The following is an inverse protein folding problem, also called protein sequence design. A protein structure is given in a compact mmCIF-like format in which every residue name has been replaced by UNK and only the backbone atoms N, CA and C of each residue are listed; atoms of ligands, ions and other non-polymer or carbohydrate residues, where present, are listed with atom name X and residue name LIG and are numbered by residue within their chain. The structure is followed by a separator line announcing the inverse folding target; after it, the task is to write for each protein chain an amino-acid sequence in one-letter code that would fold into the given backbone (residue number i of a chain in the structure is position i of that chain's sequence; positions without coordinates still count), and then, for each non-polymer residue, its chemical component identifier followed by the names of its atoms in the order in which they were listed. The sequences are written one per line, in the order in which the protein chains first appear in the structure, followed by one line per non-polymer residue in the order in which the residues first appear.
data_IF_114592578489
#
_entry.id   IF_114592578489
#
_cell.length_a   1.000
_cell.length_b   1.000
_cell.length_c   1.000
_cell.angle_alpha   90.00
_cell.angle_beta   90.00
_cell.angle_gamma   90.00
#
_symmetry.space_group_name_H-M   'P 1'
#
loop_
_entity.id
_entity.type
_entity.pdbx_description
1 polymer ?
#
# COMPACT_ATOMS: atom_id res chain seq x y z
N UNK A 1 -8.10 -5.76 13.10
CA UNK A 1 -7.02 -4.87 12.19
C UNK A 1 -7.18 -4.86 10.86
N UNK A 2 -7.14 -5.47 9.72
CA UNK A 2 -7.68 -5.31 8.88
C UNK A 2 -9.61 -4.90 7.95
N UNK A 3 -10.35 -5.57 8.69
CA UNK A 3 -11.71 -5.15 8.58
C UNK A 3 -11.73 -4.04 9.42
N UNK A 4 -11.17 -3.56 10.59
CA UNK A 4 -11.24 -2.26 10.97
C UNK A 4 -10.92 -1.25 10.48
N UNK A 5 -9.91 -1.53 9.68
CA UNK A 5 -9.63 -0.16 8.95
C UNK A 5 -10.32 -0.43 7.44
N UNK A 6 -11.49 -1.43 7.17
CA UNK A 6 -12.17 -0.89 5.80
C UNK A 6 -12.74 -0.26 6.20
N UNK A 7 -13.49 -1.05 7.48
CA UNK A 7 -14.78 -0.55 7.91
C UNK A 7 -14.71 0.78 8.32
N UNK A 8 -13.34 1.47 8.71
CA UNK A 8 -12.92 2.85 8.87
C UNK A 8 -13.01 3.62 7.56
N UNK A 9 -12.42 3.27 6.71
CA UNK A 9 -12.50 3.48 5.16
C UNK A 9 -14.23 3.96 4.77
N UNK A 10 -14.63 3.05 4.90
CA UNK A 10 -16.42 2.77 4.60
C UNK A 10 -17.08 3.93 5.24
N UNK A 11 -16.94 4.01 6.73
CA UNK A 11 -17.65 5.12 7.63
C UNK A 11 -16.97 6.38 6.71
N UNK A 12 -15.95 6.80 6.34
CA UNK A 12 -15.48 8.13 5.98
C UNK A 12 -16.24 8.39 4.80
N UNK A 13 -15.92 7.40 4.30
CA UNK A 13 -16.94 7.82 2.55
C UNK A 13 -18.71 7.75 2.86
N UNK A 14 -19.14 7.32 3.65
CA UNK A 14 -20.51 7.28 4.06
C UNK A 14 -20.51 9.09 5.07
N UNK A 15 -19.66 9.29 5.39
CA UNK A 15 -19.98 10.71 6.22
C UNK A 15 -19.66 11.99 5.18
N UNK A 16 -18.56 11.48 4.17
CA UNK A 16 -18.66 12.63 3.25
C UNK A 16 -19.94 12.83 2.03
N UNK A 17 -20.44 11.69 1.91
CA UNK A 17 -21.34 11.36 1.15
C UNK A 17 -22.52 12.56 2.02
N UNK A 18 -22.60 11.71 3.05
CA UNK A 18 -23.74 12.67 3.52
C UNK A 18 -23.49 14.22 3.77
N UNK A 19 -22.32 14.38 3.93
CA UNK A 19 -22.01 16.14 4.02
C UNK A 19 -22.14 16.54 2.14
N UNK A 20 -22.53 15.98 1.58
CA UNK A 20 -22.34 16.36 0.19
C UNK A 20 -21.64 16.53 -0.25
N UNK A 21 -19.71 16.15 0.16
CA UNK A 21 -18.83 16.32 -0.14
C UNK A 21 -18.59 15.22 -1.48
N UNK A 22 -19.65 15.36 -2.47
CA UNK A 22 -19.65 14.36 -3.64
C UNK A 22 -20.03 12.70 -3.10
N UNK A 23 -20.32 12.45 -4.61
CA UNK A 23 -21.09 10.65 -4.74
C UNK A 23 -20.11 9.49 -4.24
N UNK A 24 -20.70 8.53 -3.63
CA UNK A 24 -20.35 7.28 -3.68
C UNK A 24 -18.81 6.90 -4.38
N UNK A 25 -19.60 6.73 -5.90
CA UNK A 25 -18.63 6.98 -7.10
C UNK A 25 -16.94 7.79 -7.04
N UNK A 26 -17.59 8.87 -6.39
CA UNK A 26 -16.33 9.73 -6.65
C UNK A 26 -14.87 9.46 -5.73
N UNK A 27 -15.64 8.26 -4.14
CA UNK A 27 -14.70 8.46 -3.21
C UNK A 27 -14.16 6.43 -3.00
N UNK A 28 -14.93 5.75 -3.88
CA UNK A 28 -14.60 4.22 -4.25
C UNK A 28 -13.38 3.95 -4.21
N UNK A 29 -12.40 5.14 -4.72
CA UNK A 29 -10.99 5.02 -4.77
C UNK A 29 -10.21 4.95 -3.90
N UNK A 30 -10.93 5.38 -2.83
CA UNK A 30 -10.14 5.07 -1.80
C UNK A 30 -10.42 3.46 -0.23
N UNK A 31 -11.00 2.61 -1.01
CA UNK A 31 -11.17 1.44 -0.97
C UNK A 31 -10.46 0.52 -1.69
N UNK A 32 -9.89 0.53 -2.98
CA UNK A 32 -8.89 0.42 -4.09
C UNK A 32 -7.63 0.77 -3.35
N UNK A 33 -7.15 2.17 -2.64
CA UNK A 33 -6.13 2.27 -2.15
C UNK A 33 -5.77 1.54 -1.10
N UNK A 34 -6.72 1.43 -0.04
CA UNK A 34 -6.98 0.50 1.14
C UNK A 34 -6.63 -1.07 0.63
N UNK A 35 -6.96 -1.78 -0.69
CA UNK A 35 -6.62 -2.72 -0.67
C UNK A 35 -5.06 -3.01 -1.16
N UNK A 36 -4.96 -1.72 -2.19
CA UNK A 36 -3.25 -1.37 -2.67
C UNK A 36 -2.20 -1.20 -1.11
N UNK A 37 -2.87 -1.00 -0.14
CA UNK A 37 -2.19 -0.43 1.10
C UNK A 37 -1.71 -2.15 1.80
N UNK A 38 -3.07 -2.68 1.87
CA UNK A 38 -3.19 -4.15 2.41
C UNK A 38 -1.95 -5.17 1.65
N UNK A 39 -2.35 -5.08 0.42
CA UNK A 39 -1.59 -5.46 -0.10
C UNK A 39 0.14 -5.57 0.51
N UNK A 40 0.42 -4.18 -0.26
CA UNK A 40 1.78 -3.78 0.14
C UNK A 40 2.54 -4.27 1.77
N UNK A 41 1.47 -4.43 2.94
CA UNK A 41 2.12 -4.43 4.35
C UNK A 41 2.17 -5.97 3.75
N UNK A 42 0.94 -6.56 3.50
CA UNK A 42 1.56 -8.43 3.37
C UNK A 42 2.44 -9.06 2.71
N UNK A 43 2.90 -8.09 1.69
CA UNK A 43 4.05 -8.56 1.35
C UNK A 43 5.20 -8.00 2.03
N UNK A 44 5.02 -6.99 2.96
CA UNK A 44 6.55 -6.39 3.64
C UNK A 44 6.61 -7.31 4.87
N UNK A 45 5.49 -8.00 5.28
CA UNK A 45 5.19 -8.92 6.48
C UNK A 45 6.05 -10.15 6.01
N UNK A 46 6.10 -10.91 4.92
CA UNK A 46 7.12 -11.78 4.77
C UNK A 46 8.77 -11.84 4.20
N UNK A 47 8.23 -10.26 4.02
CA UNK A 47 10.07 -10.00 3.54
C UNK A 47 10.71 -9.54 4.75
N UNK A 48 10.68 -9.53 6.13
CA UNK A 48 11.13 -9.25 7.23
C UNK A 48 11.65 -10.68 7.87
N UNK A 49 10.99 -11.47 7.69
CA UNK A 49 11.35 -13.16 8.28
C UNK A 49 12.51 -13.46 7.38
N UNK A 50 12.57 -13.76 5.72
CA UNK A 50 13.51 -13.57 4.75
C UNK A 50 14.71 -12.91 4.82
N UNK A 51 14.69 -11.75 4.97
CA UNK A 51 15.82 -10.53 5.42
C UNK A 51 16.70 -11.22 6.79
N UNK A 52 15.78 -11.41 7.94
CA UNK A 52 16.04 -12.14 9.23
C UNK A 52 17.45 -13.65 9.16
N UNK A 53 16.74 -13.85 8.20
CA UNK A 53 17.16 -15.65 7.43
C UNK A 53 17.13 -16.02 6.30
N UNK A 54 18.32 -15.37 5.35
CA UNK A 54 18.54 -15.31 4.21
C UNK A 54 18.75 -17.16 3.41
N UNK A 55 18.42 -17.49 2.91
CA UNK A 55 18.68 -18.78 2.16
C UNK A 55 20.52 -18.39 1.79
N UNK A 56 21.56 -19.41 1.54
CA UNK A 56 22.85 -19.59 1.17
C UNK A 56 23.26 -19.17 -0.24
N UNK A 57 22.22 -19.17 -1.10
CA UNK A 57 22.18 -19.03 -2.37
C UNK A 57 21.89 -17.19 -2.72
N UNK A 58 21.30 -16.46 -1.20
CA UNK A 58 20.72 -14.94 -1.37
C UNK A 58 22.47 -14.52 -1.66
N UNK A 59 22.80 -14.17 -3.47
CA UNK A 59 23.56 -13.09 -3.30
C UNK A 59 23.43 -11.73 -3.36
N UNK A 60 22.16 -10.99 -3.13
CA UNK A 60 21.87 -9.80 -3.01
C UNK A 60 21.29 -9.63 -2.38
N UNK A 61 21.55 -9.45 -1.04
CA UNK A 61 20.50 -9.39 0.52
C UNK A 61 20.77 -7.95 0.14
N UNK A 62 21.75 -7.23 0.33
CA UNK A 62 21.73 -5.86 0.43
C UNK A 62 20.65 -4.88 -0.75
N UNK A 63 21.17 -5.52 -2.27
CA UNK A 63 19.70 -4.81 -3.08
C UNK A 63 18.23 -5.38 -2.38
N UNK A 64 18.19 -6.24 -1.73
CA UNK A 64 17.12 -7.04 -1.25
C UNK A 64 16.27 -6.10 -0.18
N UNK A 65 16.84 -6.11 0.91
CA UNK A 65 17.00 -4.88 1.95
C UNK A 65 16.71 -3.01 1.47
N UNK A 66 17.53 -2.78 0.48
CA UNK A 66 17.11 -1.42 -0.13
C UNK A 66 15.67 -1.49 -0.83
N UNK A 67 15.52 -2.28 -1.20
CA UNK A 67 13.87 -2.36 -2.18
C UNK A 67 12.83 -2.89 -0.88
N UNK A 68 13.19 -3.23 -0.19
CA UNK A 68 12.23 -3.73 1.37
C UNK A 68 11.99 -2.26 1.68
N UNK A 69 13.15 -1.36 2.07
CA UNK A 69 13.13 0.09 3.03
C UNK A 69 12.11 0.74 1.92
N UNK A 70 12.60 0.99 0.66
CA UNK A 70 11.65 1.58 -0.83
C UNK A 70 10.14 1.40 -0.46
N UNK A 71 9.76 0.00 -0.28
CA UNK A 71 8.73 -0.64 -0.42
C UNK A 71 7.69 0.15 0.67
N UNK A 72 8.58 0.18 2.04
CA UNK A 72 8.16 0.60 3.39
C UNK A 72 7.77 1.97 3.75
N UNK A 73 8.73 2.53 2.96
CA UNK A 73 8.39 4.15 2.77
C UNK A 73 7.26 4.70 1.90
N UNK A 74 6.99 3.86 0.94
CA UNK A 74 5.87 3.75 0.00
C UNK A 74 4.58 3.30 0.60
N UNK A 75 4.53 2.18 1.14
CA UNK A 75 3.65 1.82 2.22
C UNK A 75 3.03 3.08 3.54
N UNK A 76 3.85 4.04 3.84
CA UNK A 76 4.02 4.42 5.29
C UNK A 76 2.79 6.06 4.39
N UNK A 77 3.59 6.61 3.26
CA UNK A 77 3.08 7.39 2.47
C UNK A 77 1.57 7.24 1.72
N UNK A 78 1.73 6.25 0.75
CA UNK A 78 0.14 5.81 0.99
C UNK A 78 -0.86 5.70 2.01
N UNK A 79 -0.32 5.47 3.31
CA UNK A 79 -1.24 5.26 4.22
C UNK A 79 -1.93 6.60 4.97
N UNK A 80 -0.69 7.05 5.13
CA UNK A 80 -0.72 8.92 5.66
C UNK A 80 -1.92 9.25 4.38
N UNK A 81 -1.45 9.76 3.32
CA UNK A 81 -2.54 9.60 2.27
C UNK A 81 -3.91 9.26 2.45
N UNK A 82 -4.41 7.98 2.21
CA UNK A 82 -5.28 7.26 2.50
C UNK A 82 -5.96 7.93 3.71
N UNK A 83 -5.67 8.34 5.05
CA UNK A 83 -5.71 9.34 5.77
C UNK A 83 -6.65 10.27 6.25
N UNK A 84 -5.55 11.12 4.88
CA UNK A 84 -6.20 12.70 5.13
C UNK A 84 -6.59 13.15 3.59
N UNK A 85 -6.96 12.26 2.69
CA UNK A 85 -7.47 11.94 1.20
C UNK A 85 -9.03 13.06 1.31
N UNK A 86 -8.65 14.45 0.37
CA UNK A 86 -9.72 14.75 0.15
C UNK A 86 -9.86 14.52 -1.63
N UNK A 87 -11.37 15.48 -1.82
CA UNK A 87 -11.86 15.05 -2.95
C UNK A 87 -11.11 15.72 -4.02
N UNK A 88 -9.76 16.38 -4.07
CA UNK A 88 -9.11 16.92 -4.83
C UNK A 88 -8.30 15.82 -5.04
N UNK A 89 -7.52 14.60 -4.55
CA UNK A 89 -6.29 14.03 -4.35
C UNK A 89 -6.44 13.05 -5.20
N UNK A 90 -7.50 12.51 -5.65
CA UNK A 90 -7.78 11.08 -6.43
C UNK A 90 -6.73 11.14 -7.45
N UNK A 91 -6.40 11.61 -8.20
CA UNK A 91 -5.37 11.89 -8.92
C UNK A 91 -3.71 11.31 -8.34
N UNK A 92 -3.29 12.03 -7.26
CA UNK A 92 -2.22 11.78 -6.89
C UNK A 92 -2.53 10.59 -5.97
N UNK A 93 -3.62 10.25 -5.31
CA UNK A 93 -3.81 9.10 -4.54
C UNK A 93 -3.19 7.44 -5.50
N UNK A 94 -4.11 8.09 -6.62
CA UNK A 94 -4.34 6.89 -8.04
C UNK A 94 -3.21 6.61 -8.77
N UNK A 95 -1.97 7.77 -8.76
CA UNK A 95 -0.35 7.68 -8.84
C UNK A 95 0.17 6.89 -8.20
N UNK A 96 0.27 7.41 -6.35
CA UNK A 96 0.93 6.38 -5.37
C UNK A 96 0.59 5.27 -5.09
N UNK A 97 -0.41 4.66 -5.21
CA UNK A 97 -0.68 3.58 -5.77
C UNK A 97 -0.40 2.62 -6.53
N UNK A 98 -0.30 3.39 -7.82
CA UNK A 98 0.36 2.29 -9.32
C UNK A 98 2.09 2.47 -8.57
N UNK A 99 2.62 3.18 -7.96
CA UNK A 99 3.63 2.99 -8.03
C UNK A 99 4.01 2.62 -6.19
N UNK A 100 3.87 2.26 -5.46
CA UNK A 100 3.20 1.50 -4.01
C UNK A 100 3.28 -0.10 -4.69
N UNK A 101 2.42 -0.54 -5.76
CA UNK A 101 2.67 -1.78 -6.32
C UNK A 101 3.27 -2.03 -7.24
N UNK A 102 4.05 -1.01 -8.23
CA UNK A 102 5.12 -1.29 -8.77
C UNK A 102 5.92 -1.68 -8.05
N UNK A 103 6.81 -0.83 -6.89
CA UNK A 103 7.61 -1.48 -5.81
C UNK A 103 7.93 -2.63 -5.25
N UNK A 104 5.97 -2.88 -5.27
CA UNK A 104 5.66 -3.99 -4.62
C UNK A 104 6.28 -5.70 -5.70
N UNK A 105 5.84 -4.98 -6.78
CA UNK A 105 6.18 -6.02 -7.83
C UNK A 105 7.72 -6.31 -7.78
N UNK A 106 8.73 -5.49 -8.08
CA UNK A 106 9.84 -5.57 -8.26
C UNK A 106 10.78 -5.97 -7.08
N UNK A 107 10.11 -5.98 -6.00
CA UNK A 107 10.30 -6.79 -4.83
C UNK A 107 10.41 -8.14 -4.82
N UNK A 108 8.97 -8.80 -5.29
CA UNK A 108 8.72 -9.90 -5.46
C UNK A 108 9.34 -10.72 -6.82
N UNK A 109 9.63 -9.91 -7.77
CA UNK A 109 10.18 -10.91 -8.92
C UNK A 109 11.65 -10.65 -8.76
N UNK A 110 12.47 -10.38 -7.74
CA UNK A 110 13.53 -10.31 -7.14
C UNK A 110 13.94 -11.48 -6.26
N UNK A 111 12.51 -11.92 -5.64
CA UNK A 111 11.69 -12.96 -4.29
C UNK A 111 12.24 -13.88 -4.94
N UNK A 112 11.20 -14.01 -6.15
CA UNK A 112 10.84 -15.19 -7.01
C UNK A 112 11.86 -15.96 -8.10
N UNK A 113 13.11 -15.63 -8.99
CA UNK A 113 13.32 -15.68 -9.91
C UNK A 113 14.74 -16.41 -9.54
N UNK A 114 14.46 -16.54 -7.89
CA UNK A 114 16.25 -17.18 -7.41
C UNK A 114 15.72 -19.22 -7.11
#
# INVERSE_FOLDING_TARGET
MEQEHYATIQSRIQSKVLNCEGTWIDWQYLLTAAETLRKCRYTLKYTYPYAYYPPKAMQRLALFEYQQGLLEAEVEDLSWKIAHAEITDKGELLNKMNICEKHRQTLLQEFLTN
#
